data_IF_166287624713
#
_entry.id   IF_166287624713
#
_cell.length_a   1.000
_cell.length_b   1.000
_cell.length_c   1.000
_cell.angle_alpha   90.00
_cell.angle_beta   90.00
_cell.angle_gamma   90.00
#
_symmetry.space_group_name_H-M   'P 1'
#
loop_
_entity.id
_entity.type
_entity.pdbx_description
1 polymer ?
#
# COMPACT_ATOMS: atom_id res chain seq x y z
N UNK A 1 14.85 -34.39 -60.70
CA UNK A 1 15.48 -32.88 -60.93
C UNK A 1 14.64 -31.95 -60.32
N UNK A 2 15.06 -30.57 -59.13
CA UNK A 2 14.74 -29.57 -59.23
C UNK A 2 14.32 -28.50 -60.05
N UNK A 3 13.25 -27.66 -59.19
CA UNK A 3 14.10 -26.35 -59.19
C UNK A 3 12.95 -25.53 -57.89
N UNK A 4 13.65 -24.58 -56.94
CA UNK A 4 12.85 -23.90 -56.26
C UNK A 4 12.51 -23.02 -56.97
N UNK A 5 11.69 -21.89 -56.42
CA UNK A 5 11.96 -20.23 -55.95
C UNK A 5 10.62 -19.86 -55.21
N UNK A 6 10.84 -19.51 -54.69
CA UNK A 6 9.24 -18.11 -53.89
C UNK A 6 8.62 -17.36 -54.48
N UNK A 7 7.32 -16.92 -54.39
CA UNK A 7 7.26 -15.47 -53.82
C UNK A 7 5.35 -15.10 -53.92
N UNK A 8 5.51 -15.08 -52.39
CA UNK A 8 3.93 -13.46 -52.07
C UNK A 8 2.73 -13.86 -52.61
N UNK A 9 1.94 -13.48 -51.34
CA UNK A 9 0.99 -12.59 -51.32
C UNK A 9 -0.62 -13.08 -51.40
N UNK A 10 -1.12 -13.40 -50.85
CA UNK A 10 -2.47 -12.87 -50.25
C UNK A 10 -3.62 -12.52 -51.50
N UNK A 11 -4.93 -12.99 -51.63
CA UNK A 11 -5.85 -12.66 -51.25
C UNK A 11 -7.28 -13.35 -51.52
N UNK A 12 -8.36 -13.09 -50.69
CA UNK A 12 -9.74 -13.59 -50.95
C UNK A 12 -10.24 -14.93 -50.64
N UNK A 13 -10.72 -15.44 -49.29
CA UNK A 13 -11.93 -16.27 -49.23
C UNK A 13 -12.67 -15.44 -47.98
N UNK A 14 -13.59 -14.40 -48.54
CA UNK A 14 -14.74 -14.03 -48.00
C UNK A 14 -15.80 -15.12 -48.33
N UNK A 15 -16.41 -15.41 -46.90
CA UNK A 15 -18.01 -15.67 -46.40
C UNK A 15 -17.82 -17.10 -46.00
N UNK A 16 -17.91 -17.49 -44.51
CA UNK A 16 -18.73 -17.46 -44.13
C UNK A 16 -19.01 -18.39 -42.82
N UNK A 17 -19.12 -17.49 -41.51
CA UNK A 17 -19.61 -18.50 -40.29
C UNK A 17 -20.61 -17.57 -39.68
N UNK A 18 -21.95 -17.60 -39.83
CA UNK A 18 -23.36 -17.47 -39.56
C UNK A 18 -22.79 -17.90 -37.67
N UNK A 19 -23.54 -16.89 -36.92
CA UNK A 19 -23.98 -16.94 -35.54
C UNK A 19 -23.34 -18.19 -34.77
N UNK A 20 -23.19 -18.13 -33.84
CA UNK A 20 -23.30 -18.73 -32.58
C UNK A 20 -23.06 -17.29 -31.64
N UNK A 21 -23.96 -17.41 -30.63
CA UNK A 21 -24.40 -16.45 -29.80
C UNK A 21 -23.44 -16.45 -28.20
N UNK A 22 -22.30 -15.70 -28.04
CA UNK A 22 -21.74 -15.33 -27.51
C UNK A 22 -22.20 -15.27 -25.67
N UNK A 23 -22.55 -16.13 -24.87
CA UNK A 23 -23.08 -16.50 -23.78
C UNK A 23 -22.06 -15.76 -22.26
N UNK A 24 -21.33 -14.32 -22.80
CA UNK A 24 -20.95 -13.33 -21.69
C UNK A 24 -22.06 -12.61 -20.73
N UNK A 25 -21.97 -12.78 -19.84
CA UNK A 25 -22.48 -11.82 -18.31
C UNK A 25 -21.34 -10.88 -18.69
N UNK A 26 -21.78 -9.82 -19.18
CA UNK A 26 -21.48 -8.52 -18.66
C UNK A 26 -21.74 -7.85 -17.31
N UNK A 27 -20.90 -8.20 -16.63
CA UNK A 27 -21.06 -7.12 -15.20
C UNK A 27 -20.97 -5.40 -15.43
N UNK A 28 -22.00 -4.66 -14.88
CA UNK A 28 -21.89 -3.36 -15.37
C UNK A 28 -21.19 -2.71 -13.78
N UNK A 29 -20.22 -2.29 -13.93
CA UNK A 29 -19.75 -1.82 -13.08
C UNK A 29 -18.54 -1.04 -13.59
N UNK A 30 -18.16 -0.56 -14.60
CA UNK A 30 -17.40 0.40 -15.16
C UNK A 30 -17.95 1.60 -16.13
N UNK A 31 -18.59 2.72 -15.11
CA UNK A 31 -18.30 3.65 -15.64
C UNK A 31 -18.84 5.39 -13.92
N UNK A 32 -17.84 5.24 -13.30
CA UNK A 32 -17.72 5.91 -12.08
C UNK A 32 -16.98 7.29 -12.57
N UNK A 33 -18.42 8.75 -12.67
CA UNK A 33 -17.58 9.92 -13.03
C UNK A 33 -16.55 10.49 -12.16
N UNK A 34 -15.85 11.54 -11.98
CA UNK A 34 -15.38 12.76 -11.34
C UNK A 34 -16.26 12.80 -9.82
N UNK A 35 -15.67 12.50 -9.14
CA UNK A 35 -16.55 12.66 -7.60
C UNK A 35 -17.07 14.29 -7.55
N UNK A 36 -18.00 14.31 -7.29
CA UNK A 36 -18.79 15.91 -6.87
C UNK A 36 -19.83 15.44 -5.64
N UNK A 37 -19.37 16.02 -4.56
CA UNK A 37 -20.20 15.65 -3.11
C UNK A 37 -21.91 16.15 -3.51
N UNK A 38 -22.97 15.57 -3.03
CA UNK A 38 -23.93 15.78 -2.95
C UNK A 38 -24.25 16.98 -1.78
N UNK A 39 -24.72 18.32 -1.85
CA UNK A 39 -25.37 19.00 -0.73
C UNK A 39 -26.25 18.91 -0.46
N UNK A 40 -26.64 18.31 1.21
CA UNK A 40 -28.15 18.00 1.28
C UNK A 40 -28.82 19.51 1.46
N UNK A 41 -30.40 19.51 1.68
CA UNK A 41 -31.22 20.66 1.40
C UNK A 41 -31.34 21.03 2.65
N UNK A 42 -30.56 20.98 3.76
CA UNK A 42 -30.98 22.00 5.39
C UNK A 42 -29.44 22.29 5.99
N UNK A 43 -28.23 21.93 5.05
CA UNK A 43 -26.88 22.97 5.23
C UNK A 43 -26.60 22.02 6.51
N UNK A 44 -26.51 21.15 7.13
CA UNK A 44 -26.15 20.28 8.43
C UNK A 44 -25.14 18.98 7.60
N UNK A 45 -23.98 19.18 7.42
CA UNK A 45 -23.06 18.16 6.74
C UNK A 45 -23.39 17.05 7.65
N UNK A 46 -23.55 15.87 7.19
CA UNK A 46 -23.84 14.44 7.77
C UNK A 46 -21.89 13.95 7.72
N UNK A 47 -21.57 13.31 8.89
CA UNK A 47 -20.53 12.56 8.75
C UNK A 47 -20.20 11.94 7.63
N UNK A 48 -19.58 12.54 6.53
CA UNK A 48 -19.63 11.69 5.87
C UNK A 48 -19.08 10.21 5.49
N UNK A 49 -20.31 9.42 5.34
CA UNK A 49 -20.35 8.28 4.92
C UNK A 49 -19.97 8.54 3.40
N UNK A 50 -18.90 8.52 3.18
CA UNK A 50 -18.45 8.33 1.58
C UNK A 50 -19.17 7.33 0.65
N UNK A 51 -20.39 7.72 0.18
CA UNK A 51 -20.48 6.32 -0.71
C UNK A 51 -19.42 5.99 -2.16
N UNK A 52 -19.36 5.16 -2.28
CA UNK A 52 -18.08 4.33 -3.11
C UNK A 52 -16.60 3.80 -2.68
N UNK A 53 -16.43 4.33 -1.32
CA UNK A 53 -15.45 3.77 -0.27
C UNK A 53 -15.17 2.81 0.30
N UNK A 54 -16.57 1.75 0.51
CA UNK A 54 -16.57 0.81 1.14
C UNK A 54 -15.85 -0.63 0.99
N UNK A 55 -14.87 -0.12 0.02
CA UNK A 55 -13.68 -1.17 -0.41
C UNK A 55 -12.57 -0.60 0.57
N UNK A 56 -12.54 0.19 0.56
CA UNK A 56 -11.11 1.04 1.61
C UNK A 56 -11.30 0.40 3.03
N UNK A 57 -12.50 0.25 3.61
CA UNK A 57 -12.38 -0.30 4.95
C UNK A 57 -12.41 -1.77 5.19
N UNK A 58 -12.36 -2.15 6.35
CA UNK A 58 -13.23 -3.42 6.67
C UNK A 58 -14.94 -3.46 6.97
N UNK A 59 -15.58 -3.96 6.21
CA UNK A 59 -16.82 -4.56 6.43
C UNK A 59 -16.77 -4.96 7.92
N UNK A 60 -18.13 -4.06 8.34
CA UNK A 60 -18.23 -4.24 9.92
C UNK A 60 -18.92 -5.80 10.35
N UNK A 61 -19.29 -6.31 9.38
CA UNK A 61 -19.76 -8.00 9.85
C UNK A 61 -18.59 -8.52 9.86
N UNK A 62 -17.63 -8.42 9.05
CA UNK A 62 -15.82 -9.03 8.96
C UNK A 62 -15.43 -8.88 10.00
N UNK A 63 -15.35 -7.04 10.70
CA UNK A 63 -14.97 -6.64 12.07
C UNK A 63 -15.56 -7.63 13.19
N UNK A 64 -16.50 -7.81 13.18
CA UNK A 64 -17.16 -8.34 13.76
C UNK A 64 -17.15 -9.76 14.35
N UNK A 65 -16.92 -10.41 13.33
CA UNK A 65 -16.50 -11.98 12.75
C UNK A 65 -14.72 -12.39 13.14
N UNK A 66 -14.66 -11.51 12.98
CA UNK A 66 -12.78 -11.39 12.86
C UNK A 66 -12.40 -10.89 14.45
N UNK A 67 -12.98 -10.46 15.15
CA UNK A 67 -12.66 -9.95 16.29
C UNK A 67 -11.59 -8.80 16.46
N UNK A 68 -12.00 -8.26 15.25
CA UNK A 68 -10.68 -6.91 14.85
C UNK A 68 -10.78 -6.18 16.29
N UNK A 69 -9.64 -5.56 17.04
CA UNK A 69 -9.69 -4.82 17.89
C UNK A 69 -8.90 -3.67 17.32
N UNK A 70 -9.39 -2.24 17.32
CA UNK A 70 -8.49 -1.28 16.64
C UNK A 70 -7.60 -0.93 17.84
N UNK A 71 -6.28 -1.23 17.54
CA UNK A 71 -4.64 -0.97 18.33
C UNK A 71 -4.78 0.46 18.58
N UNK A 72 -4.82 0.46 19.54
CA UNK A 72 -4.65 2.17 19.85
C UNK A 72 -3.29 2.86 20.40
N UNK A 73 -2.79 1.72 21.22
CA UNK A 73 -1.26 1.50 21.62
C UNK A 73 -0.32 2.05 20.47
N UNK A 74 -0.71 0.98 19.16
CA UNK A 74 0.07 1.13 17.53
C UNK A 74 -0.23 3.05 17.45
N UNK A 75 -1.77 3.42 17.30
CA UNK A 75 -1.88 4.81 17.40
C UNK A 75 -0.92 5.99 18.08
N UNK A 76 -1.66 5.94 19.25
CA UNK A 76 -0.51 6.68 20.19
C UNK A 76 0.56 6.60 20.36
N UNK A 77 1.71 5.65 19.66
CA UNK A 77 2.90 5.10 19.95
C UNK A 77 3.87 5.55 18.44
N UNK A 78 2.82 5.64 17.43
CA UNK A 78 3.70 5.66 16.11
C UNK A 78 2.79 6.63 15.49
N UNK A 79 1.79 6.89 15.14
CA UNK A 79 0.65 7.76 14.03
C UNK A 79 -0.12 9.22 15.04
N UNK A 80 0.71 9.37 16.84
CA UNK A 80 -0.01 10.38 17.51
C UNK A 80 -0.15 11.68 16.78
N UNK A 81 0.36 11.89 15.59
CA UNK A 81 0.16 13.23 14.89
C UNK A 81 -1.22 13.10 13.82
N UNK A 82 -1.68 11.93 13.87
CA UNK A 82 -3.06 12.02 12.81
C UNK A 82 -4.28 10.80 13.77
N UNK A 83 -5.56 11.30 14.09
CA UNK A 83 -6.35 10.71 14.53
C UNK A 83 -7.40 10.31 13.36
N UNK A 84 -7.15 8.79 13.18
CA UNK A 84 -8.71 8.57 12.16
C UNK A 84 -10.13 8.75 12.71
N UNK A 85 -10.43 9.30 11.71
CA UNK A 85 -11.69 9.34 11.75
C UNK A 85 -12.33 7.93 11.54
N UNK A 86 -12.50 6.91 10.54
CA UNK A 86 -12.23 5.82 10.25
C UNK A 86 -11.40 4.35 10.89
N UNK A 87 -11.53 3.86 11.99
CA UNK A 87 -10.67 3.26 12.63
C UNK A 87 -10.68 2.31 11.79
N UNK A 88 -11.58 1.38 10.91
CA UNK A 88 -11.42 0.47 10.24
C UNK A 88 -10.65 0.38 8.92
N UNK A 89 -10.65 1.47 8.22
CA UNK A 89 -9.17 1.56 7.24
C UNK A 89 -7.77 1.08 7.86
N UNK A 90 -7.71 1.67 9.05
CA UNK A 90 -6.61 0.86 10.02
C UNK A 90 -6.23 -0.22 10.22
N UNK A 91 -7.57 -0.62 10.87
CA UNK A 91 -7.58 -2.83 10.91
C UNK A 91 -7.28 -2.81 9.08
N UNK A 92 -7.54 -2.84 8.10
CA UNK A 92 -7.74 -3.18 7.07
C UNK A 92 -6.13 -3.25 6.88
N UNK A 93 -5.55 -1.48 6.80
CA UNK A 93 -3.63 -1.68 6.29
C UNK A 93 -3.40 -2.71 7.48
N UNK A 94 -3.87 -3.24 8.14
CA UNK A 94 -2.79 -3.86 8.84
C UNK A 94 -3.46 -5.90 8.55
N UNK A 95 -4.82 -5.63 7.68
CA UNK A 95 -4.98 -7.36 7.51
C UNK A 95 -4.57 -7.93 6.82
N UNK A 96 -3.51 -8.61 7.27
CA UNK A 96 -2.77 -10.11 6.13
C UNK A 96 -3.86 -10.96 5.42
N UNK A 97 -3.78 -10.91 4.12
CA UNK A 97 -4.75 -11.98 3.60
C UNK A 97 -4.95 -13.28 4.21
N UNK A 98 -4.01 -13.72 4.55
CA UNK A 98 -4.02 -14.94 5.44
C UNK A 98 -4.43 -15.12 6.54
N UNK A 99 -5.30 -14.42 7.79
CA UNK A 99 -5.47 -14.19 8.57
C UNK A 99 -6.97 -14.28 8.89
N UNK A 100 -7.39 -15.58 9.56
CA UNK A 100 -8.38 -16.01 9.28
C UNK A 100 -9.47 -16.25 8.48
N UNK A 101 -8.47 -16.63 6.84
CA UNK A 101 -8.95 -16.67 5.92
C UNK A 101 -10.11 -17.75 6.00
N UNK A 102 -9.98 -18.72 6.47
CA UNK A 102 -11.73 -19.65 6.16
C UNK A 102 -12.70 -19.10 6.75
N UNK A 103 -12.37 -18.02 7.45
CA UNK A 103 -13.65 -17.51 8.32
C UNK A 103 -14.16 -16.28 7.02
N UNK A 104 -13.44 -16.25 6.21
CA UNK A 104 -14.11 -14.79 5.47
C UNK A 104 -15.03 -14.79 4.48
N UNK A 105 -15.39 -15.99 3.80
CA UNK A 105 -16.63 -16.68 2.98
C UNK A 105 -16.45 -15.66 1.90
N UNK A 106 -14.94 -15.86 1.21
CA UNK A 106 -15.03 -14.94 0.23
C UNK A 106 -15.03 -13.19 0.44
N UNK A 107 -14.64 -12.78 1.48
CA UNK A 107 -14.59 -11.32 1.67
C UNK A 107 -13.14 -11.23 1.33
N UNK A 108 -12.51 -10.47 0.35
CA UNK A 108 -11.22 -10.02 0.10
C UNK A 108 -10.56 -8.48 0.62
N UNK A 109 -11.13 -8.55 1.78
CA UNK A 109 -10.60 -7.80 2.03
C UNK A 109 -9.12 -7.93 3.26
N UNK A 110 -8.08 -6.66 2.88
CA UNK A 110 -6.89 -6.78 3.07
C UNK A 110 -5.87 -5.59 2.82
N UNK A 111 -4.76 -5.33 3.65
CA UNK A 111 -3.92 -4.72 2.62
C UNK A 111 -3.76 -3.61 2.02
N UNK A 112 -3.77 -4.40 0.68
CA UNK A 112 -2.85 -4.50 -0.68
C UNK A 112 -3.48 -3.23 -1.37
N UNK A 113 -4.85 -3.48 -1.63
CA UNK A 113 -5.10 -1.82 -2.25
C UNK A 113 -4.50 -0.49 -1.07
N UNK A 114 -4.40 -0.37 -0.51
CA UNK A 114 -3.80 0.62 0.65
C UNK A 114 -2.49 0.23 0.52
N UNK A 115 -1.89 -0.65 0.09
CA UNK A 115 -0.16 -0.67 0.21
C UNK A 115 -0.14 -0.01 -1.36
N UNK A 116 -0.69 -0.58 -2.46
CA UNK A 116 -0.66 -0.14 -3.46
C UNK A 116 -0.69 1.68 -3.34
N UNK A 117 -1.86 2.41 -2.83
CA UNK A 117 -1.77 3.65 -2.76
C UNK A 117 -1.10 4.18 -2.06
N UNK A 118 -0.61 3.99 -1.16
CA UNK A 118 0.44 4.36 0.03
C UNK A 118 2.41 4.33 -0.35
N UNK A 119 2.02 3.37 -1.43
CA UNK A 119 3.23 3.28 -2.38
C UNK A 119 3.71 4.56 -3.48
N UNK A 120 2.49 4.86 -3.82
CA UNK A 120 2.97 6.27 -4.17
C UNK A 120 2.79 7.41 -3.67
N UNK A 121 1.91 7.92 -2.46
CA UNK A 121 1.86 8.58 -1.18
C UNK A 121 3.68 8.69 -0.55
N UNK A 122 3.90 7.64 -0.50
CA UNK A 122 5.42 8.02 0.51
C UNK A 122 6.52 7.98 -1.03
N UNK A 123 6.10 7.45 -2.42
CA UNK A 123 7.19 8.15 -2.94
C UNK A 123 7.00 9.64 -3.06
N UNK A 124 5.56 10.28 -2.93
CA UNK A 124 5.99 11.97 -3.50
C UNK A 124 5.94 12.36 -2.02
N UNK A 125 5.75 11.91 -0.99
CA UNK A 125 6.35 12.28 0.41
C UNK A 125 7.66 12.92 0.14
N UNK A 126 8.35 11.82 -0.05
CA UNK A 126 10.18 11.43 0.26
C UNK A 126 10.68 12.39 -1.09
N UNK A 127 9.85 12.14 -2.32
CA UNK A 127 10.30 13.37 -3.19
C UNK A 127 10.75 14.77 -2.87
N UNK A 128 9.45 14.87 -2.52
CA UNK A 128 8.84 16.34 -2.05
C UNK A 128 9.88 17.01 -0.79
N UNK A 129 10.21 16.38 0.17
CA UNK A 129 11.37 16.46 0.87
C UNK A 129 12.88 16.78 0.66
N UNK A 130 13.00 15.59 -0.42
CA UNK A 130 14.04 15.53 -0.78
C UNK A 130 14.41 16.73 -2.10
N UNK A 131 13.53 17.51 -3.02
CA UNK A 131 13.51 18.92 -3.57
C UNK A 131 13.70 20.23 -2.74
N UNK A 132 12.72 19.99 -1.75
CA UNK A 132 12.68 20.60 -1.08
C UNK A 132 14.14 21.44 0.33
N UNK A 133 14.49 20.35 0.45
CA UNK A 133 16.01 20.45 1.55
C UNK A 133 16.95 20.03 0.74
N UNK A 134 17.13 19.84 -0.51
CA UNK A 134 18.18 20.04 -1.20
C UNK A 134 18.51 20.65 -2.55
N UNK A 135 18.98 21.38 -2.42
CA UNK A 135 18.77 22.48 -3.71
C UNK A 135 19.88 22.41 -4.49
N UNK A 136 21.11 22.10 -3.69
CA UNK A 136 22.26 21.80 -4.71
C UNK A 136 22.36 20.78 -4.96
N UNK A 137 21.77 19.75 -4.69
CA UNK A 137 21.62 18.07 -5.28
C UNK A 137 21.79 18.33 -6.79
N UNK A 138 22.20 17.23 -7.38
CA UNK A 138 22.12 16.87 -8.71
C UNK A 138 20.93 15.75 -8.78
N UNK A 139 20.70 15.67 -10.18
CA UNK A 139 19.64 14.65 -10.14
C UNK A 139 20.05 12.98 -9.73
N UNK A 140 20.88 13.16 -10.20
CA UNK A 140 21.58 10.98 -9.42
C UNK A 140 21.52 11.02 -8.49
N UNK A 141 21.98 12.18 -7.14
CA UNK A 141 22.11 12.08 -5.59
C UNK A 141 20.86 11.83 -5.17
N UNK A 142 19.75 13.18 -6.21
CA UNK A 142 18.29 12.99 -5.43
C UNK A 142 17.70 11.38 -5.25
N UNK A 143 17.97 11.21 -7.05
CA UNK A 143 17.23 9.37 -6.90
C UNK A 143 17.73 8.51 -6.45
N UNK A 144 19.14 8.64 -6.31
CA UNK A 144 19.79 7.53 -5.28
C UNK A 144 19.29 7.80 -3.58
N UNK A 145 19.02 8.90 -3.51
CA UNK A 145 18.58 8.79 -2.33
C UNK A 145 17.44 8.80 -1.65
N UNK A 146 16.16 8.61 -2.48
CA UNK A 146 14.90 8.18 -2.69
C UNK A 146 15.00 7.00 -2.86
N UNK A 147 15.34 6.21 -3.76
CA UNK A 147 15.87 4.74 -3.88
C UNK A 147 16.75 4.11 -2.82
N UNK A 148 17.81 4.81 -1.65
CA UNK A 148 17.91 3.99 -0.52
C UNK A 148 17.24 4.22 0.27
N UNK A 149 16.29 5.14 0.16
CA UNK A 149 14.58 5.20 1.49
C UNK A 149 13.54 4.38 1.68
N UNK A 150 13.11 4.18 -0.01
CA UNK A 150 12.04 3.48 -0.51
C UNK A 150 12.27 2.22 -0.64
N UNK A 151 13.33 1.76 -0.91
CA UNK A 151 13.56 0.09 -1.47
C UNK A 151 12.86 -0.72 0.34
N UNK A 152 12.60 -1.94 -0.77
CA UNK A 152 11.70 -2.66 0.24
C UNK A 152 12.56 -2.95 1.54
N UNK A 153 13.61 -3.07 1.18
CA UNK A 153 14.36 -3.46 2.50
C UNK A 153 14.24 -2.35 4.02
N UNK A 154 14.67 -1.18 3.29
CA UNK A 154 14.56 -0.22 3.84
C UNK A 154 13.43 0.59 4.89
N UNK A 155 11.79 -0.06 4.02
CA UNK A 155 10.58 0.16 4.09
C UNK A 155 10.56 -0.93 5.36
N UNK A 156 10.74 -2.13 5.50
CA UNK A 156 10.64 -3.40 6.02
C UNK A 156 11.48 -2.55 7.46
N UNK A 157 12.78 -2.31 7.31
CA UNK A 157 13.41 -1.78 8.16
C UNK A 157 12.68 -0.62 9.23
N UNK A 158 11.99 0.50 8.74
CA UNK A 158 11.66 1.13 9.19
C UNK A 158 10.14 0.73 9.82
N UNK A 159 9.29 0.04 8.98
CA UNK A 159 8.14 -0.98 9.89
C UNK A 159 8.23 -1.63 11.09
N UNK A 160 9.98 -2.42 10.95
CA UNK A 160 10.22 -3.22 12.39
C UNK A 160 10.56 -2.20 13.38
N UNK A 161 11.64 -1.13 13.26
CA UNK A 161 11.87 0.24 13.84
C UNK A 161 10.33 0.53 14.94
N UNK A 162 9.82 0.87 14.44
CA UNK A 162 8.16 1.26 14.43
C UNK A 162 6.95 0.52 14.76
N UNK A 163 7.68 -0.65 15.10
CA UNK A 163 6.76 -1.66 15.52
C UNK A 163 5.44 -2.31 15.04
N UNK A 164 5.55 -1.60 13.74
CA UNK A 164 4.40 -2.14 12.69
C UNK A 164 4.13 -3.80 13.06
N UNK A 165 5.51 -4.65 12.70
CA UNK A 165 5.10 -5.87 13.01
C UNK A 165 4.23 -6.72 14.18
N UNK A 166 4.01 -6.08 15.26
CA UNK A 166 3.28 -6.07 16.34
C UNK A 166 2.05 -6.19 16.36
N UNK A 167 1.33 -5.15 15.23
CA UNK A 167 0.28 -5.31 15.40
C UNK A 167 -0.09 -5.52 14.01
N UNK A 168 -0.04 -6.74 13.24
CA UNK A 168 -0.49 -7.22 12.10
C UNK A 168 -0.94 -8.51 12.31
N UNK A 169 -2.60 -8.38 11.83
CA UNK A 169 -3.17 -9.41 11.70
C UNK A 169 -2.82 -10.47 10.88
N UNK A 170 -1.98 -11.77 11.10
CA UNK A 170 -1.54 -12.50 10.50
C UNK A 170 -2.15 -14.13 10.86
N UNK A 171 -1.94 -15.32 10.41
CA UNK A 171 -1.81 -16.45 10.59
C UNK A 171 -1.03 -17.35 10.17
N UNK A 172 -0.77 -16.93 8.95
CA UNK A 172 0.29 -17.87 8.15
C UNK A 172 1.62 -18.26 8.91
N UNK A 173 1.71 -19.47 9.11
CA UNK A 173 3.05 -19.82 9.86
C UNK A 173 4.09 -19.29 9.15
N UNK A 174 4.39 -19.53 8.09
CA UNK A 174 5.24 -19.04 7.39
C UNK A 174 5.23 -17.88 7.51
N UNK A 175 4.65 -16.83 7.13
CA UNK A 175 4.84 -15.29 7.18
C UNK A 175 4.82 -14.98 8.67
N UNK A 176 5.07 -15.40 9.80
CA UNK A 176 4.90 -15.27 10.62
C UNK A 176 6.44 -15.46 11.35
N UNK A 177 7.06 -16.69 10.89
CA UNK A 177 8.35 -16.90 11.48
C UNK A 177 9.02 -15.52 10.31
N UNK A 178 8.81 -15.28 9.07
CA UNK A 178 9.31 -14.69 8.28
C UNK A 178 9.69 -12.93 8.73
N UNK A 179 8.36 -12.89 10.01
CA UNK A 179 8.23 -11.39 9.97
C UNK A 179 9.20 -11.56 11.29
N UNK A 180 9.18 -12.79 12.21
CA UNK A 180 10.35 -12.34 13.72
C UNK A 180 11.23 -13.03 13.25
N UNK A 181 11.60 -13.53 12.30
CA UNK A 181 13.16 -13.64 11.73
C UNK A 181 13.84 -12.42 11.31
N UNK A 182 12.94 -11.54 10.51
CA UNK A 182 13.17 -10.36 9.72
C UNK A 182 13.56 -9.49 11.23
N UNK A 183 12.43 -9.07 12.03
CA UNK A 183 12.90 -8.60 13.15
C UNK A 183 13.99 -8.99 14.04
N UNK A 184 14.59 -10.04 14.65
CA UNK A 184 15.19 -10.65 14.86
C UNK A 184 16.63 -10.15 14.12
N UNK A 185 16.80 -10.56 12.65
CA UNK A 185 18.07 -10.37 12.59
C UNK A 185 18.23 -8.45 12.09
N UNK A 186 16.98 -7.50 12.38
CA UNK A 186 17.39 -6.36 12.89
C UNK A 186 18.14 -5.68 14.62
N UNK A 187 17.86 -6.91 15.49
CA UNK A 187 18.35 -6.18 16.66
C UNK A 187 19.89 -5.17 17.06
N UNK A 188 20.55 -5.80 16.02
CA UNK A 188 21.86 -4.66 16.37
C UNK A 188 21.90 -3.62 14.77
N UNK A 189 21.17 -3.91 14.52
CA UNK A 189 20.86 -2.73 13.07
C UNK A 189 20.08 -1.49 13.42
N UNK A 190 21.42 -0.23 13.29
CA UNK A 190 20.85 0.93 13.37
C UNK A 190 20.74 1.95 12.90
N UNK A 191 21.10 1.90 11.86
CA UNK A 191 21.28 2.74 10.36
C UNK A 191 20.60 1.73 9.20
N UNK A 192 20.47 2.59 8.11
CA UNK A 192 20.22 1.95 6.79
C UNK A 192 21.58 1.53 5.99
N UNK A 193 22.31 1.75 6.64
CA UNK A 193 23.66 1.43 5.87
C UNK A 193 24.09 -0.10 6.19
N UNK A 194 23.77 -0.23 7.85
CA UNK A 194 24.11 -1.25 8.39
C UNK A 194 23.01 -2.98 7.78
N UNK A 195 22.36 -2.44 7.40
CA UNK A 195 21.36 -3.73 6.67
C UNK A 195 21.94 -4.23 5.63
N UNK A 196 22.94 -4.08 5.31
CA UNK A 196 24.06 -5.30 4.47
C UNK A 196 24.73 -5.99 5.14
N UNK A 197 24.78 -5.85 6.16
CA UNK A 197 25.74 -6.80 7.40
C UNK A 197 24.53 -7.53 8.09
N UNK A 198 22.99 -6.99 8.28
CA UNK A 198 21.96 -8.18 8.99
C UNK A 198 21.58 -9.04 8.16
N UNK A 199 22.02 -10.36 9.13
CA UNK A 199 21.21 -11.82 8.32
C UNK A 199 19.85 -11.66 8.85
N UNK A 200 19.36 -11.18 7.67
CA UNK A 200 17.72 -10.96 7.27
C UNK A 200 17.41 -11.68 5.71
N UNK A 201 15.72 -12.16 5.55
CA UNK A 201 15.33 -12.66 4.49
C UNK A 201 13.98 -11.53 4.65
N UNK A 202 13.92 -12.23 3.23
CA UNK A 202 12.81 -10.83 2.99
C UNK A 202 11.34 -11.12 3.81
N UNK A 203 10.86 -9.98 3.74
CA UNK A 203 9.69 -9.90 4.81
C UNK A 203 8.76 -8.98 4.01
N UNK A 204 7.37 -9.54 3.99
CA UNK A 204 6.45 -8.63 3.64
C UNK A 204 6.17 -7.14 4.37
N UNK A 205 6.49 -7.16 5.13
CA UNK A 205 6.32 -5.51 6.85
C UNK A 205 6.32 -4.37 6.32
N UNK A 206 7.46 -4.40 4.56
CA UNK A 206 7.16 -3.11 4.08
C UNK A 206 6.04 -2.62 3.56
N UNK A 207 4.96 -4.04 2.73
CA UNK A 207 3.92 -3.21 2.24
C UNK A 207 3.09 -2.68 3.70
N UNK A 208 2.95 -3.28 4.92
CA UNK A 208 2.17 -2.91 6.16
C UNK A 208 2.69 -1.62 6.43
N UNK A 209 3.66 -1.28 5.82
CA UNK A 209 4.52 0.26 6.31
C UNK A 209 4.02 1.03 5.40
N UNK A 210 3.70 0.79 3.98
CA UNK A 210 2.99 1.29 3.11
C UNK A 210 1.30 1.42 3.27
N UNK A 211 0.48 0.38 3.44
CA UNK A 211 -0.53 0.13 3.92
C UNK A 211 -1.23 0.98 4.98
N UNK A 212 -0.72 1.67 5.87
CA UNK A 212 -0.65 2.59 6.95
C UNK A 212 -0.47 4.12 6.03
N UNK A 213 0.05 4.24 5.77
CA UNK A 213 0.20 5.46 4.67
C UNK A 213 -0.95 5.53 3.63
N UNK A 214 -0.53 4.87 2.93
CA UNK A 214 -2.65 4.59 2.39
C UNK A 214 -3.76 5.19 3.50
N UNK A 215 -3.66 4.21 4.19
CA UNK A 215 -4.61 4.38 5.44
C UNK A 215 -5.35 5.95 5.99
N UNK A 216 -4.17 6.80 5.89
CA UNK A 216 -4.01 7.99 6.37
C UNK A 216 -4.56 9.10 5.11
N UNK A 217 -3.72 8.47 4.44
CA UNK A 217 -4.33 9.05 2.84
C UNK A 217 -5.40 9.30 2.72
N UNK A 218 -6.22 8.02 2.45
CA UNK A 218 -7.58 7.75 1.95
C UNK A 218 -8.14 8.21 3.20
N UNK A 219 -8.86 8.09 4.66
CA UNK A 219 -8.84 8.23 5.94
C UNK A 219 -9.14 10.10 5.60
N UNK A 220 -8.08 10.68 5.89
CA UNK A 220 -8.10 12.08 5.21
C UNK A 220 -9.04 12.50 4.21
N UNK A 221 -9.47 12.14 3.18
CA UNK A 221 -9.99 12.46 1.91
C UNK A 221 -8.77 12.55 1.00
N UNK A 222 -7.61 11.72 1.03
CA UNK A 222 -6.94 11.85 -0.07
C UNK A 222 -5.96 13.38 0.39
N UNK A 223 -5.58 13.73 2.06
CA UNK A 223 -4.74 14.38 2.09
C UNK A 223 -3.30 14.34 2.01
N UNK A 224 -2.10 14.74 1.41
CA UNK A 224 -0.86 14.16 1.39
C UNK A 224 -0.54 15.11 2.69
N UNK A 225 -0.91 16.34 2.96
CA UNK A 225 -0.17 16.96 4.54
C UNK A 225 -0.37 16.15 5.25
N UNK A 226 -1.27 15.51 5.70
CA UNK A 226 -2.05 14.62 6.64
C UNK A 226 -0.66 13.02 7.09
N UNK A 227 -0.28 12.97 5.85
CA UNK A 227 0.76 11.74 6.09
C UNK A 227 2.19 12.01 5.97
N UNK A 228 2.45 13.09 5.72
CA UNK A 228 3.97 13.59 5.90
C UNK A 228 4.00 13.85 6.94
N UNK A 229 4.16 14.80 7.96
CA UNK A 229 4.61 14.97 9.19
C UNK A 229 4.64 13.46 10.17
N UNK A 230 3.79 12.45 9.85
CA UNK A 230 3.89 11.59 10.70
C UNK A 230 4.66 10.30 10.05
N UNK A 231 4.78 10.85 8.66
CA UNK A 231 6.14 9.47 8.30
C UNK A 231 7.47 9.93 7.95
N UNK A 232 7.64 11.62 8.02
CA UNK A 232 8.85 12.03 7.99
C UNK A 232 9.67 12.04 9.03
N UNK A 233 8.84 11.69 10.50
CA UNK A 233 9.23 11.31 11.59
C UNK A 233 10.01 10.14 11.68
N UNK A 234 9.73 8.73 10.87
CA UNK A 234 9.90 8.08 10.76
C UNK A 234 11.39 7.58 9.78
N UNK A 235 11.24 8.19 9.05
CA UNK A 235 12.26 8.38 8.10
C UNK A 235 13.35 8.93 7.51
N UNK A 236 12.68 10.52 8.10
CA UNK A 236 13.60 11.37 7.60
C UNK A 236 15.34 11.80 8.62
N UNK A 237 15.98 10.96 9.24
CA UNK A 237 17.21 10.87 10.09
C UNK A 237 17.92 10.01 9.37
N UNK A 238 17.49 8.49 8.93
CA UNK A 238 18.22 7.91 7.67
C UNK A 238 18.24 8.86 6.15
N UNK A 239 17.24 9.30 5.45
CA UNK A 239 16.86 10.54 4.44
C UNK A 239 18.13 11.24 4.33
N UNK A 240 18.40 12.17 5.48
CA UNK A 240 19.48 12.84 5.24
C UNK A 240 20.76 12.53 5.56
N UNK A 241 21.01 11.40 6.31
CA UNK A 241 22.13 10.37 6.52
C UNK A 241 22.03 10.24 4.89
N UNK A 242 21.57 9.59 4.21
CA UNK A 242 21.99 9.27 3.08
C UNK A 242 22.33 9.95 2.32
N UNK A 243 21.53 11.38 1.81
CA UNK A 243 21.47 13.25 1.10
C UNK A 243 22.86 13.48 1.85
N UNK A 244 23.46 13.37 2.75
CA UNK A 244 25.07 13.77 3.08
C UNK A 244 26.20 13.15 3.16
N UNK A 245 25.66 11.79 2.76
CA UNK A 245 26.71 11.08 2.59
C UNK A 245 27.42 11.33 1.24
#
# INVERSE_FOLDING_TARGET
MTPSVQTFLASALLLAFASLACGQQQNPRHNAAPFTPPVAPNGAVPPPVVVGQEHLQVAQDLKNSLNLRFPADFVRDNLADYTFKNPNILLKALLHPSYKARDRKGAADNFEPLDYVGGFVLDYVVSRYILMNSPNKTQHAMSHAKVAVLRQDSLAYFAVKNNFHKYVFLDRPIEKSSLRDFAEGLRNVHTLADLKFAKKKRSFVYKIFKSVAGAIFVDSGFNIQAVEPVFLKMIKRELDQVLNA
#
